data_IF_591239404626
#
_entry.id   IF_591239404626
#
_cell.length_a   1.000
_cell.length_b   1.000
_cell.length_c   1.000
_cell.angle_alpha   90.00
_cell.angle_beta   90.00
_cell.angle_gamma   90.00
#
_symmetry.space_group_name_H-M   'P 1'
#
loop_
_entity.id
_entity.type
_entity.pdbx_description
1 polymer ?
#
# COMPACT_ATOMS: atom_id res chain seq x y z
N UNK A 1 6.18 16.83 5.13
CA UNK A 1 4.49 16.26 5.09
C UNK A 1 4.15 15.83 3.45
N UNK A 2 4.71 15.87 2.05
CA UNK A 2 3.88 15.49 1.54
C UNK A 2 4.23 13.70 0.98
N UNK A 3 6.09 13.68 1.09
CA UNK A 3 6.52 12.67 0.98
C UNK A 3 5.89 11.10 1.61
N UNK A 4 5.62 11.60 3.01
CA UNK A 4 4.84 10.22 3.77
C UNK A 4 2.93 10.62 3.59
N UNK A 5 2.89 11.02 3.34
CA UNK A 5 0.90 11.48 2.63
C UNK A 5 0.64 10.68 1.55
N UNK A 6 1.84 11.32 0.11
CA UNK A 6 1.60 10.53 -0.88
C UNK A 6 1.74 8.71 -0.40
N UNK A 7 2.67 8.61 -0.10
CA UNK A 7 2.97 7.25 0.09
C UNK A 7 1.79 5.97 0.52
N UNK A 8 1.89 6.81 1.87
CA UNK A 8 -0.14 6.65 2.42
C UNK A 8 -1.07 6.49 1.41
N UNK A 9 -1.74 7.56 0.40
CA UNK A 9 -2.13 7.36 -0.31
C UNK A 9 -2.18 6.18 -1.57
N UNK A 10 -0.86 6.55 -2.13
CA UNK A 10 -0.62 5.15 -3.32
C UNK A 10 -0.35 3.92 -2.50
N UNK A 11 0.00 3.88 -1.28
CA UNK A 11 -0.12 2.75 -0.22
C UNK A 11 -1.60 1.60 -0.57
N UNK A 12 -2.56 2.76 0.30
CA UNK A 12 -3.49 2.30 0.38
C UNK A 12 -4.61 2.14 -0.61
N UNK A 13 -4.33 3.00 -1.95
CA UNK A 13 -4.76 2.56 -3.57
C UNK A 13 -4.39 1.53 -3.81
N UNK A 14 -3.30 0.75 -3.30
CA UNK A 14 -3.01 -0.24 -4.15
C UNK A 14 -3.00 -1.28 -3.43
N UNK A 15 -3.63 -1.56 -2.17
CA UNK A 15 -4.19 -2.06 -0.86
C UNK A 15 -5.69 -2.73 -1.68
N UNK A 16 -6.83 -1.35 -1.76
CA UNK A 16 -7.47 -1.80 -2.26
C UNK A 16 -7.99 -2.47 -3.66
N UNK A 17 -6.95 -1.54 -4.66
CA UNK A 17 -7.36 -2.41 -5.56
C UNK A 17 -6.55 -3.46 -6.20
N UNK A 18 -5.91 -3.72 -5.29
CA UNK A 18 -4.83 -5.60 -5.41
C UNK A 18 -5.78 -6.17 -4.49
N UNK A 19 -6.93 -5.79 -3.51
CA UNK A 19 -7.33 -6.90 -2.91
C UNK A 19 -8.84 -6.91 -3.83
N UNK A 20 -9.11 -5.91 -4.39
CA UNK A 20 -10.70 -5.94 -5.22
C UNK A 20 -10.31 -7.04 -6.38
N UNK A 21 -9.06 -7.08 -6.79
CA UNK A 21 -8.38 -7.82 -8.29
C UNK A 21 -8.50 -9.13 -7.82
N UNK A 22 -7.89 -9.32 -6.21
CA UNK A 22 -7.52 -10.79 -5.69
C UNK A 22 -9.14 -11.27 -5.14
N UNK A 23 -10.00 -10.77 -5.26
CA UNK A 23 -11.39 -11.36 -4.98
C UNK A 23 -12.08 -11.37 -6.17
N UNK A 24 -11.96 -10.50 -7.40
CA UNK A 24 -12.60 -10.94 -8.67
C UNK A 24 -11.77 -12.01 -9.54
N UNK A 25 -10.57 -12.25 -9.25
CA UNK A 25 -9.99 -13.52 -9.92
C UNK A 25 -9.99 -14.65 -9.12
N UNK A 26 -9.93 -15.82 -9.88
CA UNK A 26 -10.41 -16.91 -9.09
C UNK A 26 -8.60 -17.16 -9.01
N UNK A 27 -8.20 -18.34 -7.29
CA UNK A 27 -7.08 -18.58 -7.02
C UNK A 27 -5.94 -18.96 -7.77
N UNK A 28 -4.90 -19.37 -7.67
CA UNK A 28 -4.41 -20.03 -9.06
C UNK A 28 -4.13 -19.82 -10.25
N UNK A 29 -4.82 -18.55 -10.77
CA UNK A 29 -3.81 -17.68 -11.80
C UNK A 29 -2.94 -16.78 -11.49
N UNK A 30 -2.03 -16.34 -12.73
CA UNK A 30 -0.65 -15.41 -12.66
C UNK A 30 -1.96 -14.38 -11.92
N UNK A 31 -2.94 -13.95 -12.66
CA UNK A 31 -3.48 -12.42 -12.09
C UNK A 31 -3.72 -12.36 -10.90
N UNK A 32 -4.23 -13.78 -9.67
CA UNK A 32 -4.69 -13.69 -8.49
C UNK A 32 -2.97 -13.60 -8.05
N UNK A 33 -1.74 -14.08 -7.88
CA UNK A 33 -1.21 -14.03 -7.71
C UNK A 33 0.02 -12.34 -7.48
N UNK A 34 -0.38 -11.70 -9.26
CA UNK A 34 0.14 -10.81 -9.04
C UNK A 34 -0.84 -9.73 -8.24
N UNK A 35 -1.87 -9.94 -8.02
CA UNK A 35 -2.84 -8.98 -7.34
C UNK A 35 -2.60 -9.41 -5.53
N UNK A 36 -2.24 -10.65 -5.21
CA UNK A 36 -1.48 -10.45 -3.54
C UNK A 36 -0.23 -9.87 -3.43
N UNK A 37 0.63 -9.89 -4.60
CA UNK A 37 1.62 -9.29 -4.48
C UNK A 37 1.69 -7.50 -4.32
N UNK A 38 0.69 -7.60 -5.14
CA UNK A 38 0.51 -5.84 -5.36
C UNK A 38 0.11 -5.38 -3.77
N UNK A 39 -0.80 -6.15 -3.03
CA UNK A 39 -1.42 -5.73 -1.78
C UNK A 39 -0.62 -5.82 -1.11
N UNK A 40 0.45 -7.14 -0.77
CA UNK A 40 1.48 -7.17 0.13
C UNK A 40 2.91 -5.61 -0.31
N UNK A 41 2.69 -4.95 -1.27
CA UNK A 41 3.17 -4.20 -2.14
C UNK A 41 2.73 -2.57 -1.27
N UNK A 42 1.54 -3.12 -1.70
CA UNK A 42 0.49 -1.53 -0.89
C UNK A 42 0.65 -1.17 0.35
N UNK A 43 0.57 -2.46 1.60
CA UNK A 43 1.15 -2.35 2.68
C UNK A 43 2.55 -1.93 2.84
N UNK A 44 3.05 -2.57 2.05
CA UNK A 44 4.82 -2.13 2.40
C UNK A 44 4.72 -0.55 2.36
N UNK A 45 4.02 -0.35 1.56
CA UNK A 45 4.03 1.23 1.66
C UNK A 45 3.05 2.30 2.46
N UNK A 46 2.32 1.60 2.68
CA UNK A 46 1.27 2.11 3.72
C UNK A 46 2.29 2.49 4.75
N UNK A 47 3.23 1.01 5.74
CA UNK A 47 3.83 1.62 6.77
C UNK A 47 5.21 2.51 6.54
N UNK A 48 5.34 2.77 5.26
CA UNK A 48 6.60 3.36 4.81
C UNK A 48 5.92 4.65 4.72
N UNK A 49 5.03 5.75 4.45
CA UNK A 49 4.00 6.55 4.75
C UNK A 49 4.44 6.76 5.78
N UNK A 50 3.49 5.91 6.48
CA UNK A 50 3.44 5.78 8.45
C UNK A 50 4.52 6.43 9.03
N UNK A 51 5.26 5.61 8.79
CA UNK A 51 6.92 5.88 9.21
C UNK A 51 7.35 7.27 8.88
N UNK A 52 7.27 7.83 7.86
CA UNK A 52 7.64 8.99 7.57
C UNK A 52 6.85 10.12 8.04
N UNK A 53 5.83 9.93 8.02
CA UNK A 53 4.73 11.27 8.79
C UNK A 53 5.14 11.06 10.10
N UNK A 54 5.64 9.70 10.97
CA UNK A 54 5.50 10.05 12.52
C UNK A 54 7.16 10.46 12.55
N UNK A 55 8.02 10.54 11.48
CA UNK A 55 9.57 10.72 11.65
C UNK A 55 9.37 12.37 11.30
N UNK A 56 8.85 12.78 10.46
CA UNK A 56 8.48 13.81 10.33
C UNK A 56 7.48 14.75 11.54
N UNK A 57 6.74 14.30 12.31
CA UNK A 57 6.45 14.41 13.72
C UNK A 57 6.76 14.51 14.58
N UNK A 58 7.69 14.02 14.73
CA UNK A 58 8.76 14.13 15.30
C UNK A 58 10.06 15.34 15.49
N UNK A 59 10.34 15.50 14.10
CA UNK A 59 11.02 16.41 13.74
C UNK A 59 11.08 18.03 13.39
N UNK A 60 9.78 17.69 13.25
CA UNK A 60 9.05 19.15 13.69
C UNK A 60 7.43 19.55 14.71
N UNK A 61 7.95 19.36 16.17
CA UNK A 61 6.85 19.11 16.92
C UNK A 61 6.03 20.11 17.03
#
# INVERSE_FOLDING_TARGET
MLIGRFGLLVGAFLVLAGALSALLNPPGTAEFVISVVTVGLGLLNVVLGLLAVLLERKRHP
#
